data_IF_829093404640
#
_entry.id   IF_829093404640
#
_cell.length_a   1.000
_cell.length_b   1.000
_cell.length_c   1.000
_cell.angle_alpha   90.00
_cell.angle_beta   90.00
_cell.angle_gamma   90.00
#
_symmetry.space_group_name_H-M   'P 1'
#
loop_
_entity.id
_entity.type
_entity.pdbx_description
1 polymer ?
#
# COMPACT_ATOMS: atom_id res chain seq x y z
N UNK A 1 -16.67 -2.48 -0.73
CA UNK A 1 -15.87 -2.14 -1.71
C UNK A 1 -14.36 -1.75 -1.72
N UNK A 2 -13.39 -2.43 -2.35
CA UNK A 2 -12.12 -1.97 -2.51
C UNK A 2 -11.45 -0.85 -2.53
N UNK A 3 -10.62 0.24 -1.80
CA UNK A 3 -10.32 1.08 -1.83
C UNK A 3 -8.70 0.97 -1.86
N UNK A 4 -7.79 2.07 -3.10
CA UNK A 4 -6.95 2.26 -2.93
C UNK A 4 -6.14 3.44 -2.30
N UNK A 5 -5.35 3.06 -1.00
CA UNK A 5 -4.58 4.20 -0.33
C UNK A 5 -3.79 4.52 -0.52
N UNK A 6 -3.21 3.79 -1.24
CA UNK A 6 -1.24 4.10 -1.27
C UNK A 6 -1.02 3.77 -3.20
N UNK A 7 -0.15 3.89 -3.33
CA UNK A 7 0.71 3.84 -4.51
C UNK A 7 2.45 3.81 -4.54
N UNK A 8 2.68 2.22 -4.44
CA UNK A 8 3.96 2.30 -3.96
C UNK A 8 4.86 2.35 -5.46
N UNK A 9 6.37 3.00 -5.11
CA UNK A 9 6.58 3.06 -6.52
C UNK A 9 7.81 1.84 -6.82
N UNK A 10 7.34 0.38 -5.99
CA UNK A 10 7.90 -0.40 -6.55
C UNK A 10 7.06 -1.89 -5.62
N UNK A 11 7.77 -2.95 -5.64
CA UNK A 11 7.04 -3.96 -5.05
C UNK A 11 7.55 -4.38 -3.41
N UNK A 12 9.07 -3.93 -3.45
CA UNK A 12 9.72 -3.95 -1.73
C UNK A 12 8.35 -3.28 -0.98
N UNK A 13 8.70 -1.53 -1.42
CA UNK A 13 7.63 -0.80 -0.52
C UNK A 13 7.03 -1.39 -0.67
N UNK A 14 5.96 -1.72 -1.27
CA UNK A 14 4.53 -2.04 -1.09
C UNK A 14 4.19 -3.13 -0.11
N UNK A 15 5.17 -4.07 -0.44
CA UNK A 15 5.23 -5.66 0.57
C UNK A 15 5.45 -4.91 2.21
N UNK A 16 6.22 -4.30 1.74
CA UNK A 16 6.70 -3.48 3.41
C UNK A 16 5.70 -2.86 4.24
N UNK A 17 4.80 -2.09 3.09
CA UNK A 17 3.29 -1.36 3.71
C UNK A 17 2.43 -2.59 4.32
N UNK A 18 2.42 -3.15 3.25
CA UNK A 18 1.46 -4.55 3.66
C UNK A 18 1.73 -4.97 5.18
N UNK A 19 3.11 -5.77 5.03
CA UNK A 19 3.35 -6.27 6.13
C UNK A 19 2.70 -5.40 7.23
N UNK A 20 3.40 -3.81 7.47
CA UNK A 20 2.77 -3.12 8.93
C UNK A 20 1.25 -2.86 8.71
N UNK A 21 0.88 -2.91 7.90
CA UNK A 21 -0.84 -2.99 8.33
C UNK A 21 -1.13 -4.11 8.20
N UNK A 22 -0.73 -4.81 7.90
CA UNK A 22 -1.09 -6.77 8.18
C UNK A 22 -1.13 -6.97 9.86
N UNK A 23 -0.18 -6.21 10.14
CA UNK A 23 0.62 -6.43 11.60
C UNK A 23 -0.42 -5.81 12.66
N UNK A 24 -1.33 -4.46 11.75
CA UNK A 24 -2.23 -3.98 13.01
C UNK A 24 -3.47 -4.51 13.00
N UNK A 25 -3.98 -5.94 11.89
CA UNK A 25 -4.68 -6.48 12.04
C UNK A 25 -6.18 -6.14 10.75
N UNK A 26 -5.69 -5.08 9.96
CA UNK A 26 -5.99 -4.49 8.43
C UNK A 26 -5.57 -5.77 7.41
N UNK A 27 -6.94 -5.25 6.74
CA UNK A 27 -6.90 -6.33 5.57
C UNK A 27 -6.13 -5.40 3.92
N UNK A 28 -5.21 -6.35 3.83
CA UNK A 28 -4.23 -5.41 2.71
C UNK A 28 -4.54 -6.60 1.49
N UNK A 29 -4.65 -5.63 -0.06
CA UNK A 29 -4.34 -6.18 -1.09
C UNK A 29 -3.67 -5.62 -1.85
N UNK A 30 -2.35 -5.87 -2.80
CA UNK A 30 -1.50 -5.37 -3.55
C UNK A 30 -1.95 -5.65 -5.15
N UNK A 31 -1.87 -4.65 -5.88
CA UNK A 31 -2.55 -4.69 -7.22
C UNK A 31 -1.39 -3.94 -8.22
N UNK A 32 -0.71 -4.95 -8.72
CA UNK A 32 0.44 -4.79 -9.67
C UNK A 32 -0.43 -3.67 -10.87
N UNK A 33 -0.33 -2.33 -11.37
CA UNK A 33 -0.60 -0.98 -11.93
C UNK A 33 0.58 -1.80 -13.09
N UNK A 34 0.47 -3.08 -13.90
CA UNK A 34 0.90 -3.66 -15.39
C UNK A 34 0.25 -4.79 -16.17
N UNK A 35 -0.44 -4.21 -17.24
CA UNK A 35 -0.96 -4.57 -18.40
C UNK A 35 0.16 -4.83 -19.61
N UNK A 36 1.23 -3.78 -19.22
CA UNK A 36 2.11 -4.17 -20.74
C UNK A 36 3.41 -4.57 -20.40
N UNK A 37 3.80 -5.29 -21.07
CA UNK A 37 4.92 -6.10 -21.37
C UNK A 37 5.94 -4.85 -21.30
N UNK A 38 7.34 -5.31 -19.97
CA UNK A 38 7.84 -3.89 -19.70
C UNK A 38 8.79 -4.24 -18.59
N UNK A 39 9.60 -4.51 -18.38
CA UNK A 39 10.33 -5.32 -16.79
C UNK A 39 10.75 -4.54 -15.84
N UNK A 40 9.79 -3.08 -16.12
CA UNK A 40 9.46 -2.63 -14.46
C UNK A 40 7.71 -2.41 -14.22
N UNK A 41 7.70 -3.00 -13.70
CA UNK A 41 6.15 -2.66 -12.68
C UNK A 41 6.67 -2.05 -11.96
N UNK A 42 6.87 -0.45 -12.16
CA UNK A 42 7.26 0.82 -11.51
C UNK A 42 5.84 1.45 -10.45
N UNK A 43 4.81 0.74 -10.56
CA UNK A 43 3.61 0.79 -9.38
C UNK A 43 2.95 0.21 -8.81
N UNK A 44 2.98 -0.18 -7.57
CA UNK A 44 1.84 -1.01 -6.96
C UNK A 44 0.87 -0.38 -6.36
N UNK A 45 -0.29 -0.76 -6.19
CA UNK A 45 -1.37 -0.22 -5.74
C UNK A 45 -1.70 -0.80 -4.24
N UNK A 46 -1.55 -0.17 -2.85
CA UNK A 46 -2.50 -0.77 -1.96
C UNK A 46 -3.68 -0.11 -1.78
N UNK A 47 -4.66 -1.92 -1.62
CA UNK A 47 -6.05 -1.58 -1.43
C UNK A 47 -6.43 -2.29 -0.22
N UNK A 48 -7.29 -1.44 0.62
CA UNK A 48 -7.72 -2.02 1.51
C UNK A 48 -9.19 -1.50 1.67
N UNK A 49 -10.13 -2.37 2.40
CA UNK A 49 -11.52 -2.22 2.42
C UNK A 49 -11.88 -0.94 2.83
N UNK A 50 -12.79 -0.55 2.39
CA UNK A 50 -13.27 0.99 2.17
C UNK A 50 -13.57 1.44 4.02
N UNK A 51 -13.96 0.57 4.94
CA UNK A 51 -14.53 1.00 6.31
C UNK A 51 -12.95 0.94 6.70
N UNK A 52 -12.05 0.43 6.63
CA UNK A 52 -10.99 0.10 7.10
C UNK A 52 -9.64 1.63 6.63
N UNK A 53 -10.27 2.27 5.49
CA UNK A 53 -9.22 2.85 4.72
C UNK A 53 -8.71 4.43 5.50
N UNK A 54 -9.37 4.50 6.19
CA UNK A 54 -9.51 5.84 7.86
C UNK A 54 -7.98 5.68 8.78
N UNK A 55 -8.34 4.05 8.95
CA UNK A 55 -6.87 3.76 9.68
C UNK A 55 -6.15 3.02 8.99
N UNK A 56 -5.89 2.85 7.42
CA UNK A 56 -4.80 2.50 7.06
C UNK A 56 -4.18 3.71 6.30
N UNK A 57 -4.71 5.19 6.35
CA UNK A 57 -4.54 5.99 5.76
C UNK A 57 -3.75 6.23 7.13
N UNK A 58 -3.83 6.63 8.35
CA UNK A 58 -3.54 7.02 9.63
C UNK A 58 -2.05 6.45 9.68
N UNK A 59 -2.05 5.25 9.53
CA UNK A 59 -0.77 4.40 10.01
C UNK A 59 0.05 4.93 8.35
N UNK A 60 -0.22 4.48 7.30
CA UNK A 60 0.50 5.03 6.11
C UNK A 60 1.27 6.67 5.92
N UNK A 61 0.53 7.46 6.87
CA UNK A 61 1.03 8.89 6.95
C UNK A 61 2.08 8.62 8.34
N UNK A 62 2.18 8.05 9.16
CA UNK A 62 3.01 7.28 9.79
C UNK A 62 4.16 6.85 9.63
N UNK A 63 3.93 6.05 9.20
CA UNK A 63 5.06 5.37 8.05
C UNK A 63 5.90 6.24 7.23
N UNK A 64 5.40 7.17 6.31
CA UNK A 64 5.99 7.84 5.37
C UNK A 64 6.50 9.11 5.98
N UNK A 65 5.92 9.35 7.29
CA UNK A 65 5.87 10.51 8.28
C UNK A 65 7.31 10.51 8.98
N UNK A 66 7.45 9.60 9.52
CA UNK A 66 8.91 9.15 10.12
C UNK A 66 9.95 9.03 9.16
N UNK A 67 9.72 9.24 7.83
CA UNK A 67 11.16 8.63 7.41
C UNK A 67 11.94 9.98 7.06
N UNK A 68 11.44 11.41 7.71
CA UNK A 68 11.95 12.42 7.44
C UNK A 68 12.48 12.94 8.85
N UNK A 69 12.78 12.82 9.64
CA UNK A 69 13.38 12.85 11.21
C UNK A 69 14.66 12.42 11.03
#
# INVERSE_FOLDING_TARGET
>A
MWTVIYVASGWKEAEYMKNRLAREGLLVMLRNCNSGDGKFARHVELLVPEIEAREAHSIIMQLVGTARA
#
